data_IF_913138678210
#
_entry.id   IF_913138678210
#
_cell.length_a   1.000
_cell.length_b   1.000
_cell.length_c   1.000
_cell.angle_alpha   90.00
_cell.angle_beta   90.00
_cell.angle_gamma   90.00
#
_symmetry.space_group_name_H-M   'P 1'
#
loop_
_entity.id
_entity.type
_entity.pdbx_description
1 polymer ?
#
# COMPACT_ATOMS: atom_id res chain seq x y z
N UNK A 1 -10.09 -58.32 -26.52
CA UNK A 1 -11.36 -57.69 -27.30
C UNK A 1 -11.14 -55.72 -26.50
N UNK A 2 -9.83 -55.65 -26.56
CA UNK A 2 -9.42 -54.31 -25.40
C UNK A 2 -9.27 -53.34 -25.89
N UNK A 3 -8.88 -53.27 -27.29
CA UNK A 3 -8.34 -52.06 -28.21
C UNK A 3 -9.39 -51.08 -29.20
N UNK A 4 -10.60 -51.51 -28.84
CA UNK A 4 -11.60 -50.32 -29.37
C UNK A 4 -12.18 -49.62 -27.92
N UNK A 5 -12.42 -50.24 -26.86
CA UNK A 5 -12.77 -49.72 -25.48
C UNK A 5 -11.45 -48.09 -25.70
N UNK A 6 -10.30 -48.45 -25.51
CA UNK A 6 -9.40 -47.77 -25.34
C UNK A 6 -9.17 -46.69 -26.41
N UNK A 7 -9.22 -46.69 -27.12
CA UNK A 7 -9.60 -45.97 -28.66
C UNK A 7 -10.56 -45.15 -28.11
N UNK A 8 -11.85 -45.13 -28.00
CA UNK A 8 -12.91 -44.02 -27.15
C UNK A 8 -12.46 -43.46 -25.86
N UNK A 9 -12.05 -44.24 -25.03
CA UNK A 9 -11.63 -43.27 -23.71
C UNK A 9 -10.60 -42.28 -23.93
N UNK A 10 -9.62 -42.79 -24.57
CA UNK A 10 -8.70 -41.65 -25.20
C UNK A 10 -9.44 -40.50 -26.15
N UNK A 11 -10.19 -40.53 -26.75
CA UNK A 11 -10.87 -39.76 -27.87
C UNK A 11 -11.84 -38.36 -26.65
N UNK A 12 -12.55 -39.15 -25.67
CA UNK A 12 -13.21 -38.75 -24.65
C UNK A 12 -12.29 -37.89 -24.07
N UNK A 13 -11.53 -38.76 -23.59
CA UNK A 13 -10.66 -37.81 -22.37
C UNK A 13 -9.73 -36.53 -23.54
N UNK A 14 -9.53 -36.21 -24.80
CA UNK A 14 -9.06 -35.33 -25.40
C UNK A 14 -10.11 -34.28 -25.91
N UNK A 15 -11.67 -34.72 -25.91
CA UNK A 15 -12.53 -33.78 -25.82
C UNK A 15 -12.49 -33.00 -24.63
N UNK A 16 -12.93 -34.04 -23.34
CA UNK A 16 -12.69 -33.40 -21.96
C UNK A 16 -11.63 -32.23 -21.85
N UNK A 17 -10.28 -32.38 -21.98
CA UNK A 17 -9.42 -31.61 -22.08
C UNK A 17 -9.21 -30.40 -23.01
N UNK A 18 -9.88 -30.57 -24.35
CA UNK A 18 -10.36 -29.38 -24.87
C UNK A 18 -11.56 -28.53 -24.51
N UNK A 19 -12.43 -28.94 -24.03
CA UNK A 19 -13.60 -28.46 -23.43
C UNK A 19 -13.11 -27.58 -22.24
N UNK A 20 -11.78 -27.67 -21.40
CA UNK A 20 -11.70 -27.11 -20.47
C UNK A 20 -10.78 -26.27 -20.48
N UNK A 21 -9.62 -26.58 -21.45
CA UNK A 21 -9.08 -25.51 -22.02
C UNK A 21 -9.45 -24.37 -22.40
N UNK A 22 -10.83 -24.64 -23.47
CA UNK A 22 -11.64 -23.41 -24.30
C UNK A 22 -12.60 -23.00 -23.12
N UNK A 23 -12.61 -23.63 -21.77
CA UNK A 23 -13.57 -22.93 -20.64
C UNK A 23 -12.16 -22.08 -19.91
N UNK A 24 -11.05 -22.59 -19.61
CA UNK A 24 -10.29 -21.36 -19.14
C UNK A 24 -9.88 -20.41 -20.04
N UNK A 25 -9.59 -20.69 -21.47
CA UNK A 25 -9.01 -19.73 -22.28
C UNK A 25 -10.45 -18.30 -22.51
N UNK A 26 -11.24 -18.97 -22.63
CA UNK A 26 -13.04 -17.50 -22.33
C UNK A 26 -12.61 -17.29 -21.29
N UNK A 27 -12.58 -17.57 -19.82
CA UNK A 27 -12.40 -17.00 -18.55
C UNK A 27 -11.33 -16.17 -19.07
N UNK A 28 -9.96 -16.46 -19.18
CA UNK A 28 -9.23 -15.87 -19.38
C UNK A 28 -9.24 -14.47 -19.96
N UNK A 29 -9.66 -15.03 -21.35
CA UNK A 29 -9.95 -13.62 -22.05
C UNK A 29 -10.87 -12.75 -21.46
N UNK A 30 -11.77 -13.55 -21.04
CA UNK A 30 -12.96 -12.06 -20.26
C UNK A 30 -12.10 -11.21 -19.20
N UNK A 31 -11.82 -12.07 -18.50
CA UNK A 31 -10.91 -11.11 -17.65
C UNK A 31 -9.57 -10.44 -18.01
N UNK A 32 -8.76 -10.42 -18.57
CA UNK A 32 -7.91 -9.37 -19.43
C UNK A 32 -9.10 -8.65 -20.01
N UNK A 33 -10.40 -8.43 -20.68
CA UNK A 33 -11.13 -7.66 -21.20
C UNK A 33 -11.15 -6.72 -20.04
N UNK A 34 -11.58 -6.76 -19.04
CA UNK A 34 -12.06 -6.07 -17.89
C UNK A 34 -10.90 -5.54 -16.94
N UNK A 35 -9.99 -6.37 -16.59
CA UNK A 35 -8.85 -6.14 -15.83
C UNK A 35 -7.65 -5.08 -16.54
N UNK A 36 -7.53 -4.27 -17.14
CA UNK A 36 -6.60 -3.42 -18.04
C UNK A 36 -6.08 -2.91 -17.09
N UNK A 37 -6.14 -2.28 -15.76
CA UNK A 37 -5.37 -1.98 -14.76
C UNK A 37 -5.83 -2.27 -13.16
N UNK A 38 -4.97 -1.92 -12.36
CA UNK A 38 -5.04 -1.64 -10.86
C UNK A 38 -6.59 -1.28 -10.61
N UNK A 39 -6.97 -0.46 -11.07
CA UNK A 39 -8.35 0.53 -10.77
C UNK A 39 -9.63 -0.67 -11.15
N UNK A 40 -9.12 -0.69 -12.30
CA UNK A 40 -10.41 -1.85 -13.03
C UNK A 40 -10.44 -3.15 -12.31
N UNK A 41 -9.08 -3.62 -11.62
CA UNK A 41 -8.82 -4.97 -11.06
C UNK A 41 -9.73 -5.14 -9.90
N UNK A 42 -9.10 -3.50 -9.28
CA UNK A 42 -9.79 -3.84 -7.60
C UNK A 42 -10.89 -3.41 -7.60
N UNK A 43 -11.44 -2.38 -8.21
CA UNK A 43 -13.22 -1.99 -8.51
C UNK A 43 -13.82 -3.17 -8.67
N UNK A 44 -13.89 -4.45 -9.31
CA UNK A 44 -14.49 -5.66 -9.54
C UNK A 44 -14.39 -6.16 -8.61
N UNK A 45 -13.01 -6.43 -7.52
CA UNK A 45 -12.89 -7.60 -6.96
C UNK A 45 -13.88 -6.91 -5.17
N UNK A 46 -13.64 -5.31 -5.36
CA UNK A 46 -15.00 -4.89 -4.09
C UNK A 46 -15.64 -5.13 -4.32
N UNK A 47 -16.44 -5.05 -5.41
CA UNK A 47 -18.43 -5.73 -5.88
C UNK A 47 -18.57 -6.94 -5.31
N UNK A 48 -17.30 -7.76 -5.99
CA UNK A 48 -17.15 -9.53 -5.53
C UNK A 48 -17.51 -9.38 -4.21
N UNK A 49 -16.77 -8.61 -3.41
CA UNK A 49 -15.95 -9.18 -1.91
C UNK A 49 -16.15 -7.77 -0.82
N UNK A 50 -17.34 -7.45 -0.80
CA UNK A 50 -17.64 -5.90 -0.35
C UNK A 50 -17.65 -6.01 1.18
N UNK A 51 -17.21 -7.02 1.84
CA UNK A 51 -17.21 -7.42 3.46
C UNK A 51 -15.38 -8.05 3.65
N UNK A 52 -14.58 -7.59 2.83
CA UNK A 52 -13.16 -7.63 2.65
C UNK A 52 -12.19 -6.62 2.94
N UNK A 53 -11.68 -6.50 3.79
CA UNK A 53 -10.80 -5.05 3.92
C UNK A 53 -9.53 -4.77 2.78
N UNK A 54 -9.19 -6.30 2.09
CA UNK A 54 -8.17 -6.15 1.30
C UNK A 54 -8.03 -5.41 0.12
N UNK A 55 -9.47 -6.09 -0.44
CA UNK A 55 -9.85 -5.62 -1.87
C UNK A 55 -9.92 -3.79 -1.56
N UNK A 56 -10.18 -3.03 -1.07
CA UNK A 56 -10.19 -1.42 -0.28
C UNK A 56 -8.96 -1.15 -0.30
N UNK A 57 -8.31 -1.71 0.32
CA UNK A 57 -6.80 -1.25 0.31
C UNK A 57 -6.35 -1.05 -0.38
N UNK A 58 -6.36 -2.23 -1.71
CA UNK A 58 -6.08 -2.36 -2.94
C UNK A 58 -6.23 -1.09 -3.84
N UNK A 59 -7.41 -1.09 -3.85
CA UNK A 59 -8.27 0.32 -4.44
C UNK A 59 -7.23 1.52 -4.21
N UNK A 60 -7.51 1.47 -2.93
CA UNK A 60 -7.28 2.70 -2.69
C UNK A 60 -5.76 3.52 -2.94
N UNK A 61 -4.63 2.19 -2.73
CA UNK A 61 -3.40 1.93 -3.31
C UNK A 61 -3.61 2.15 -4.86
N UNK A 62 -4.37 2.16 -5.77
CA UNK A 62 -4.88 2.37 -6.92
C UNK A 62 -5.06 3.68 -7.29
N UNK A 63 -5.51 4.21 -6.32
CA UNK A 63 -5.89 5.55 -6.64
C UNK A 63 -5.11 6.84 -6.36
N UNK A 64 -4.14 5.73 -4.67
CA UNK A 64 -3.50 6.96 -4.15
C UNK A 64 -1.84 6.99 -5.47
N UNK A 65 -1.56 5.92 -6.32
CA UNK A 65 -0.99 6.02 -7.49
C UNK A 65 -1.35 6.82 -8.44
N UNK A 66 -2.45 7.06 -8.63
CA UNK A 66 -3.55 8.12 -9.81
C UNK A 66 -3.45 9.29 -8.86
N UNK A 67 -2.72 9.36 -7.60
CA UNK A 67 -2.49 11.23 -6.95
C UNK A 67 -4.10 11.31 -6.56
N UNK A 68 -4.96 10.58 -6.61
CA UNK A 68 -6.82 10.83 -6.73
C UNK A 68 -6.43 10.67 -4.65
N UNK A 69 -5.99 11.13 -4.39
CA UNK A 69 -5.75 11.50 -2.77
C UNK A 69 -6.90 10.96 -2.06
N UNK A 70 -8.33 12.09 -2.48
CA UNK A 70 -9.68 11.75 -1.69
C UNK A 70 -10.39 10.60 -1.72
N UNK A 71 -10.16 9.96 -2.98
CA UNK A 71 -10.44 8.79 -3.42
C UNK A 71 -9.94 7.92 -2.62
N UNK A 72 -8.32 7.72 -2.38
CA UNK A 72 -8.02 6.87 -1.87
C UNK A 72 -8.29 6.72 -0.59
N UNK A 73 -8.02 7.71 0.40
CA UNK A 73 -8.74 8.24 1.51
C UNK A 73 -9.74 7.34 1.57
N UNK A 74 -10.94 7.82 1.26
CA UNK A 74 -12.32 7.12 1.13
C UNK A 74 -12.31 5.77 1.37
N UNK A 75 -11.75 5.11 0.35
CA UNK A 75 -10.98 3.28 0.47
C UNK A 75 -10.47 3.11 1.44
N UNK A 76 -9.01 3.54 1.76
CA UNK A 76 -8.67 3.15 3.12
C UNK A 76 -9.63 3.54 4.08
N UNK A 77 -10.33 3.81 4.28
CA UNK A 77 -11.11 4.14 5.27
C UNK A 77 -11.78 3.33 5.54
N UNK A 78 -13.23 2.41 4.34
CA UNK A 78 -13.88 1.57 4.30
C UNK A 78 -12.68 0.75 4.73
N UNK A 79 -11.51 0.10 4.06
CA UNK A 79 -10.98 -0.72 4.42
C UNK A 79 -10.66 -0.49 5.92
N UNK A 80 -10.40 -0.02 6.81
CA UNK A 80 -10.50 0.20 8.01
C UNK A 80 -11.38 0.19 9.11
N UNK A 81 -12.40 0.50 8.50
CA UNK A 81 -14.10 0.15 8.71
C UNK A 81 -14.23 -1.38 9.01
N UNK A 82 -13.60 -2.03 8.21
CA UNK A 82 -13.90 -3.57 7.88
C UNK A 82 -12.88 -4.31 9.01
N UNK A 83 -11.72 -3.68 9.10
CA UNK A 83 -10.25 -3.85 9.70
C UNK A 83 -9.73 -2.90 10.42
N UNK A 84 -10.11 -2.71 11.52
CA UNK A 84 -9.61 -1.29 12.02
C UNK A 84 -8.31 -1.43 12.57
N UNK A 85 -7.43 -2.73 12.61
CA UNK A 85 -6.03 -3.26 13.02
C UNK A 85 -4.90 -3.30 11.94
N UNK A 86 -5.87 -3.00 10.53
CA UNK A 86 -5.31 -2.80 9.30
C UNK A 86 -4.08 -2.09 9.04
N UNK A 87 -2.68 -2.44 9.27
CA UNK A 87 -1.46 -1.29 9.15
C UNK A 87 -1.05 -0.83 8.09
N UNK A 88 -1.17 -1.58 7.00
CA UNK A 88 -1.00 -1.64 5.57
C UNK A 88 -2.37 -0.38 5.12
N UNK A 89 -3.27 -0.43 5.55
CA UNK A 89 -4.37 0.44 5.19
C UNK A 89 -3.80 1.92 5.99
N UNK A 90 -3.57 2.05 7.05
CA UNK A 90 -3.25 2.98 8.01
C UNK A 90 -1.94 3.62 7.65
N UNK A 91 -1.17 3.09 6.88
CA UNK A 91 0.12 3.55 6.35
C UNK A 91 -0.39 4.47 5.20
N UNK A 92 -0.83 3.40 4.00
CA UNK A 92 -1.03 4.44 2.97
C UNK A 92 -2.42 5.29 3.38
N UNK A 93 -3.35 5.06 4.27
CA UNK A 93 -4.11 6.76 4.31
C UNK A 93 -3.02 7.81 5.15
N UNK A 94 -2.35 7.47 5.75
CA UNK A 94 -0.98 8.30 6.23
C UNK A 94 -0.07 9.52 5.15
N UNK A 95 0.07 8.15 3.77
CA UNK A 95 0.32 9.01 2.72
C UNK A 95 -0.51 9.82 2.04
N UNK A 96 -1.67 9.10 2.09
CA UNK A 96 -2.51 9.95 1.37
C UNK A 96 -3.07 11.54 1.46
N UNK A 97 -3.13 11.50 3.09
CA UNK A 97 -2.99 13.09 4.15
C UNK A 97 -1.70 13.67 3.34
N UNK A 98 -0.56 13.14 3.66
CA UNK A 98 0.49 13.50 3.60
C UNK A 98 0.89 14.41 2.08
N UNK A 99 -0.43 13.38 0.99
CA UNK A 99 -0.08 14.33 -0.57
C UNK A 99 -1.27 15.58 -0.23
N UNK A 100 -2.13 15.58 0.50
CA UNK A 100 -3.02 16.66 1.11
C UNK A 100 -2.26 17.67 1.55
N UNK A 101 -1.19 17.44 2.17
CA UNK A 101 -0.74 18.32 2.94
C UNK A 101 -1.45 18.52 4.63
N UNK A 102 -1.70 17.49 4.32
CA UNK A 102 -2.50 17.44 5.95
C UNK A 102 -1.97 16.54 7.11
N UNK A 103 -1.21 16.84 7.29
CA UNK A 103 0.47 16.59 8.38
C UNK A 103 -0.01 16.09 9.36
N UNK A 104 -1.09 16.76 10.34
CA UNK A 104 -1.37 16.01 11.50
C UNK A 104 -2.60 15.06 11.31
N UNK A 105 -3.12 14.68 10.12
CA UNK A 105 -3.70 13.70 10.18
C UNK A 105 -2.96 12.36 9.80
N UNK A 106 -1.94 12.76 9.25
CA UNK A 106 -1.15 11.95 8.59
C UNK A 106 0.29 11.24 9.35
N UNK A 107 0.29 11.96 10.34
CA UNK A 107 0.90 11.77 11.76
C UNK A 107 0.29 10.69 12.69
N UNK A 108 -0.77 10.81 12.62
CA UNK A 108 -1.86 10.28 13.68
C UNK A 108 -1.85 8.86 12.82
N UNK A 109 -2.26 8.69 11.59
CA UNK A 109 -2.53 7.00 11.12
C UNK A 109 -0.97 6.87 10.82
N UNK A 110 0.01 7.13 10.93
CA UNK A 110 1.56 6.84 10.84
C UNK A 110 1.62 6.24 12.28
N UNK A 111 1.31 7.07 13.30
CA UNK A 111 1.83 6.59 14.79
C UNK A 111 0.51 5.19 14.82
N UNK A 112 -0.27 5.24 14.33
CA UNK A 112 -1.37 4.16 14.45
C UNK A 112 -0.59 2.77 13.84
N UNK A 113 -0.07 3.10 12.14
CA UNK A 113 0.58 2.28 11.70
C UNK A 113 1.40 1.15 12.76
N UNK A 114 1.80 2.28 13.27
CA UNK A 114 3.18 1.23 14.18
C UNK A 114 2.74 0.07 15.27
N UNK A 115 1.76 0.11 15.55
CA UNK A 115 0.76 -0.19 16.55
C UNK A 115 0.65 -2.13 16.00
N UNK A 116 0.33 -2.11 14.97
CA UNK A 116 0.37 -3.30 14.38
C UNK A 116 1.14 -5.00 13.98
N UNK A 117 1.02 -5.53 14.00
CA UNK A 117 2.56 -6.74 13.47
C UNK A 117 2.26 -6.99 12.35
N UNK A 118 3.62 -6.40 11.62
CA UNK A 118 4.01 -6.98 10.56
C UNK A 118 5.19 -5.76 10.34
N UNK A 119 6.37 -5.97 10.46
CA UNK A 119 8.01 -5.54 9.98
C UNK A 119 8.01 -4.23 8.53
N UNK A 120 7.25 -4.59 7.33
CA UNK A 120 8.26 -4.49 6.12
C UNK A 120 7.76 -3.23 5.62
N UNK A 121 7.53 -2.29 6.16
CA UNK A 121 7.05 -0.93 6.62
C UNK A 121 7.58 0.03 7.04
N UNK A 122 8.11 -0.36 8.85
CA UNK A 122 8.74 0.22 9.91
C UNK A 122 9.50 1.51 9.42
N UNK A 123 10.50 1.02 9.04
CA UNK A 123 11.63 2.00 8.36
C UNK A 123 10.80 2.99 7.35
N UNK A 124 10.01 3.10 6.44
CA UNK A 124 9.11 3.94 5.71
C UNK A 124 8.46 4.57 6.33
N UNK A 125 7.49 3.93 7.22
CA UNK A 125 7.08 4.96 8.45
C UNK A 125 7.38 5.84 9.50
N UNK A 126 8.41 5.42 10.23
CA UNK A 126 9.27 6.32 10.61
C UNK A 126 10.06 7.26 9.77
N UNK A 127 10.57 7.17 8.02
CA UNK A 127 11.04 8.40 7.33
C UNK A 127 9.70 8.83 7.23
N UNK A 128 8.95 8.70 6.96
CA UNK A 128 7.55 9.34 6.67
C UNK A 128 7.27 10.16 7.90
N UNK A 129 6.96 9.53 9.05
CA UNK A 129 6.36 10.19 10.29
C UNK A 129 7.55 11.30 10.33
N UNK A 130 8.62 11.51 10.31
CA UNK A 130 9.90 12.08 10.82
C UNK A 130 9.75 13.41 9.30
N UNK A 131 9.52 13.29 8.24
CA UNK A 131 9.62 14.39 7.09
C UNK A 131 7.94 15.46 7.51
N UNK A 132 7.00 14.80 8.35
CA UNK A 132 5.95 15.06 8.53
C UNK A 132 6.29 16.29 9.98
N UNK A 133 6.84 15.78 10.40
CA UNK A 133 7.40 16.49 12.07
C UNK A 133 8.09 17.56 11.33
N UNK A 134 8.92 17.00 10.32
CA UNK A 134 9.86 18.24 10.07
C UNK A 134 9.46 19.72 9.34
N UNK A 135 7.88 19.50 8.34
CA UNK A 135 7.30 20.01 7.80
C UNK A 135 6.49 20.69 8.48
N UNK A 136 6.17 20.49 9.62
CA UNK A 136 5.19 21.45 10.57
C UNK A 136 5.95 21.59 11.56
N UNK A 137 7.58 22.00 11.67
CA UNK A 137 8.13 23.02 12.50
C UNK A 137 8.71 21.85 13.99
N UNK A 138 8.60 20.47 13.76
CA UNK A 138 9.12 19.78 15.37
C UNK A 138 9.91 18.89 14.99
N UNK A 139 10.99 19.65 14.31
CA UNK A 139 12.72 19.17 13.87
C UNK A 139 13.29 18.19 14.97
N UNK A 140 12.63 18.09 16.23
CA UNK A 140 13.60 17.45 17.15
C UNK A 140 12.96 15.83 17.15
N UNK A 141 11.38 15.78 17.22
CA UNK A 141 10.66 14.62 16.55
C UNK A 141 11.15 14.07 15.20
N UNK A 142 11.44 14.85 14.21
CA UNK A 142 11.54 14.67 12.96
C UNK A 142 13.24 13.73 13.09
N UNK A 143 14.06 14.23 13.44
CA UNK A 143 15.30 13.85 13.99
C UNK A 143 15.02 12.29 14.38
N UNK A 144 14.21 12.21 15.58
CA UNK A 144 14.24 10.51 15.87
C UNK A 144 13.94 10.06 15.63
N UNK A 145 12.76 9.89 14.43
CA UNK A 145 11.87 9.54 13.73
C UNK A 145 13.25 9.11 12.53
N UNK A 146 13.76 10.02 11.97
CA UNK A 146 14.90 9.29 11.07
C UNK A 146 15.56 8.40 11.57
N UNK A 147 16.25 8.99 13.03
CA UNK A 147 17.21 7.73 13.63
C UNK A 147 16.12 6.17 13.46
N UNK A 148 15.22 6.68 13.90
CA UNK A 148 14.10 5.35 14.03
C UNK A 148 14.50 4.08 12.71
N UNK A 149 14.56 5.08 11.20
CA UNK A 149 13.80 4.38 10.18
C UNK A 149 15.70 3.89 9.88
N UNK A 150 16.44 4.83 10.12
CA UNK A 150 18.43 4.34 10.08
C UNK A 150 18.14 3.19 10.80
N UNK A 151 17.94 2.93 12.04
CA UNK A 151 18.11 1.99 12.69
C UNK A 151 17.51 0.62 12.64
N UNK A 152 16.36 0.65 12.17
CA UNK A 152 15.46 -0.62 11.14
C UNK A 152 16.47 -0.76 9.89
N UNK A 153 16.46 -0.07 8.99
CA UNK A 153 17.33 -0.15 7.92
C UNK A 153 18.89 0.80 7.53
N UNK A 154 19.75 0.28 8.01
CA UNK A 154 21.17 1.48 7.83
C UNK A 154 20.95 2.09 6.79
N UNK A 155 20.83 1.47 5.30
CA UNK A 155 20.74 1.54 4.65
C UNK A 155 19.90 2.12 3.09
N UNK A 156 19.11 2.72 4.50
CA UNK A 156 17.72 3.80 3.64
C UNK A 156 18.41 4.96 3.53
N UNK A 157 18.50 5.64 2.52
CA UNK A 157 18.99 7.12 1.74
C UNK A 157 18.42 7.89 1.72
N UNK A 158 17.23 8.14 1.79
CA UNK A 158 16.18 8.72 2.52
C UNK A 158 16.43 8.87 3.66
N UNK A 159 16.15 8.26 4.78
CA UNK A 159 16.18 8.75 6.19
C UNK A 159 17.38 9.58 6.40
N UNK A 160 18.66 8.97 5.44
CA UNK A 160 20.13 9.42 5.82
C UNK A 160 20.17 11.22 5.44
N UNK A 161 19.33 10.99 4.44
CA UNK A 161 19.31 12.48 3.53
C UNK A 161 18.62 13.33 4.39
N UNK A 162 17.06 13.19 4.88
CA UNK A 162 16.20 13.79 5.20
C UNK A 162 16.88 14.12 7.07
N UNK A 163 17.57 12.80 7.65
CA UNK A 163 18.68 13.23 8.92
C UNK A 163 19.42 14.68 8.86
N UNK A 164 20.07 14.26 7.62
CA UNK A 164 21.47 15.80 7.23
C UNK A 164 20.61 17.11 7.48
N UNK A 165 19.31 17.05 6.84
CA UNK A 165 18.77 18.46 6.46
C UNK A 165 17.62 18.59 8.02
N UNK A 166 17.32 17.51 8.51
CA UNK A 166 16.69 18.29 9.82
C UNK A 166 18.32 19.01 10.81
N UNK A 167 19.32 18.05 10.89
CA UNK A 167 20.36 18.84 11.70
C UNK A 167 20.65 20.51 11.30
N UNK A 168 20.97 20.42 9.85
CA UNK A 168 21.11 21.77 9.63
C UNK A 168 20.22 22.77 9.46
N UNK A 169 19.04 22.24 9.50
CA UNK A 169 17.62 23.01 10.37
C UNK A 169 18.49 23.55 11.32
N UNK A 170 18.12 22.49 12.70
CA UNK A 170 18.46 22.76 13.74
C UNK A 170 19.47 23.69 13.85
N UNK A 171 20.61 23.31 13.52
CA UNK A 171 21.78 24.36 13.86
C UNK A 171 21.52 25.71 12.82
N UNK A 172 20.74 25.82 12.07
CA UNK A 172 20.83 27.78 12.20
C UNK A 172 19.75 28.21 12.67
N UNK A 173 18.82 27.53 13.79
CA UNK A 173 18.29 27.96 14.50
C UNK A 173 18.18 28.41 15.83
N UNK A 174 19.43 27.94 16.05
CA UNK A 174 20.82 28.10 17.30
C UNK A 174 21.39 29.30 17.22
N UNK A 175 21.61 29.76 16.22
CA UNK A 175 22.44 30.51 15.38
C UNK A 175 21.62 32.27 15.60
N UNK A 176 20.18 32.51 15.50
CA UNK A 176 19.50 33.13 15.54
C UNK A 176 19.11 33.74 17.19
N UNK A 177 19.81 33.18 17.80
CA UNK A 177 18.98 33.43 19.20
C UNK A 177 20.32 34.11 19.96
N UNK A 178 21.55 33.70 19.39
CA UNK A 178 22.62 34.87 20.33
C UNK A 178 23.34 36.26 19.09
N UNK A 179 22.09 37.04 18.61
CA UNK A 179 22.39 38.20 18.50
C UNK A 179 21.73 39.56 18.92
#
# INVERSE_FOLDING_TARGET
MNSRNSINYRYIEVIVLIAIVSVYGLATYQRNLIWKDDLTLWSDVVKKSPENARPYNNLGRAYLGSKAYLQAITYFEKALRLNPYFSYARYNLGIAYQGLQLYDKAITEYKKALYGTGQPYFADIHNNLGVCYFITGRTDMAIEEFRQAIRINPYFSDAHYNLGIAYKAKGSGTGRLNK
#
